data_IF_379171245437
#
_entry.id   IF_379171245437
#
_cell.length_a   1.000
_cell.length_b   1.000
_cell.length_c   1.000
_cell.angle_alpha   90.00
_cell.angle_beta   90.00
_cell.angle_gamma   90.00
#
_symmetry.space_group_name_H-M   'P 1'
#
loop_
_entity.id
_entity.type
_entity.pdbx_description
1 polymer ?
#
# COMPACT_ATOMS: atom_id res chain seq x y z
N UNK A 1 9.11 -20.29 10.11
CA UNK A 1 8.55 -19.30 9.33
C UNK A 1 9.47 -18.96 8.62
N UNK A 2 10.70 -18.15 8.87
CA UNK A 2 11.85 -17.50 8.14
C UNK A 2 11.92 -17.72 6.81
N UNK A 3 12.35 -19.53 6.72
CA UNK A 3 12.80 -20.32 5.62
C UNK A 3 11.53 -19.69 4.48
N UNK A 4 10.17 -19.68 5.01
CA UNK A 4 8.77 -19.59 3.84
C UNK A 4 9.44 -18.33 3.38
N UNK A 5 9.09 -17.00 4.07
CA UNK A 5 9.53 -15.81 4.05
C UNK A 5 10.42 -15.32 2.84
N UNK A 6 11.58 -15.70 3.39
CA UNK A 6 12.75 -15.27 2.48
C UNK A 6 13.12 -15.58 1.22
N UNK A 7 11.99 -16.73 0.34
CA UNK A 7 12.38 -16.76 -0.92
C UNK A 7 10.90 -16.76 -2.11
N UNK A 8 10.00 -15.58 -1.47
CA UNK A 8 8.81 -15.45 -1.80
C UNK A 8 8.89 -13.99 -2.25
N UNK A 9 8.92 -13.87 -3.69
CA UNK A 9 8.55 -12.59 -4.59
C UNK A 9 7.27 -11.85 -4.20
N UNK A 10 7.23 -10.87 -3.14
CA UNK A 10 6.02 -10.55 -2.63
C UNK A 10 5.12 -9.58 -3.52
N UNK A 11 5.49 -9.44 -4.76
CA UNK A 11 4.96 -8.77 -5.66
C UNK A 11 4.05 -9.70 -7.18
N UNK A 12 4.05 -11.36 -6.58
CA UNK A 12 3.50 -12.07 -7.46
C UNK A 12 2.40 -12.73 -6.62
N UNK A 13 1.67 -12.66 -7.58
CA UNK A 13 0.70 -13.87 -7.68
C UNK A 13 0.28 -15.08 -8.06
N UNK A 14 1.26 -15.43 -8.52
CA UNK A 14 1.50 -16.35 -9.65
C UNK A 14 1.73 -15.70 -10.95
N UNK A 15 1.79 -14.44 -11.21
CA UNK A 15 2.31 -13.40 -12.16
C UNK A 15 3.78 -13.08 -12.38
N UNK A 16 4.48 -12.61 -13.32
CA UNK A 16 5.63 -12.74 -13.58
C UNK A 16 6.06 -11.51 -14.43
N UNK A 17 7.18 -11.15 -14.04
CA UNK A 17 7.41 -10.22 -15.05
C UNK A 17 6.82 -8.81 -14.94
N UNK A 18 6.09 -8.22 -16.14
CA UNK A 18 5.59 -6.78 -16.27
C UNK A 18 3.71 -7.22 -15.44
N UNK A 19 3.53 -8.45 -15.37
CA UNK A 19 2.12 -8.76 -14.23
C UNK A 19 2.69 -8.84 -12.83
N UNK A 20 3.75 -8.37 -12.00
CA UNK A 20 3.91 -7.93 -10.45
C UNK A 20 3.45 -6.57 -10.27
N UNK A 21 2.82 -7.06 -8.82
CA UNK A 21 1.78 -5.84 -8.90
C UNK A 21 2.24 -4.89 -7.53
N UNK A 22 2.09 -3.79 -7.58
CA UNK A 22 2.42 -3.08 -6.12
C UNK A 22 1.60 -3.25 -5.41
N UNK A 23 0.10 -3.79 -5.86
CA UNK A 23 -0.62 -4.14 -4.53
C UNK A 23 -0.62 -5.69 -3.94
N UNK A 24 -0.11 -6.46 -4.62
CA UNK A 24 0.22 -7.43 -3.80
C UNK A 24 1.20 -7.56 -2.98
N UNK A 25 2.26 -6.77 -3.45
CA UNK A 25 3.60 -6.57 -2.39
C UNK A 25 2.85 -5.87 -1.34
N UNK A 26 2.09 -4.71 -1.24
CA UNK A 26 1.62 -3.93 0.15
C UNK A 26 0.52 -4.99 0.81
N UNK A 27 0.03 -5.75 0.21
CA UNK A 27 -0.84 -6.40 1.05
C UNK A 27 -0.31 -7.73 2.06
N UNK A 28 1.20 -8.21 1.13
CA UNK A 28 2.03 -8.60 2.11
C UNK A 28 3.01 -7.97 2.90
N UNK A 29 3.32 -6.84 2.79
CA UNK A 29 3.65 -6.00 3.64
C UNK A 29 2.76 -5.68 5.06
N UNK A 30 1.77 -5.08 5.21
CA UNK A 30 0.62 -5.05 5.60
C UNK A 30 0.82 -6.58 6.70
N UNK A 31 1.31 -7.84 6.00
CA UNK A 31 1.03 -8.93 6.69
C UNK A 31 2.04 -9.28 7.47
N UNK A 32 3.04 -8.89 6.82
CA UNK A 32 4.31 -8.96 7.35
C UNK A 32 4.05 -7.49 8.91
N UNK A 33 3.50 -6.95 9.28
CA UNK A 33 4.13 -5.77 9.89
C UNK A 33 2.72 -6.39 10.82
N UNK A 34 1.66 -6.73 10.72
CA UNK A 34 0.60 -7.20 11.74
C UNK A 34 1.44 -9.09 12.41
N UNK A 35 2.11 -9.49 11.68
CA UNK A 35 2.81 -10.61 12.26
C UNK A 35 3.86 -10.09 13.17
N UNK A 36 4.54 -8.77 13.02
CA UNK A 36 5.27 -8.15 14.04
C UNK A 36 4.30 -7.86 14.94
N UNK A 37 3.45 -7.19 15.00
CA UNK A 37 2.62 -6.87 16.35
C UNK A 37 2.30 -8.07 16.97
N UNK A 38 1.49 -8.99 16.40
CA UNK A 38 1.47 -10.64 17.29
C UNK A 38 2.34 -11.05 18.03
N UNK A 39 3.64 -10.94 17.49
CA UNK A 39 4.66 -11.87 17.90
C UNK A 39 5.86 -11.25 18.50
N UNK A 40 5.85 -10.33 17.85
CA UNK A 40 7.24 -9.18 18.46
C UNK A 40 8.41 -9.62 17.97
N UNK A 41 8.01 -9.93 16.78
CA UNK A 41 9.53 -10.59 15.77
C UNK A 41 9.66 -9.56 14.77
N UNK A 42 10.87 -8.85 15.41
CA UNK A 42 11.57 -7.66 14.51
C UNK A 42 11.61 -7.93 12.92
N UNK A 43 12.05 -9.12 12.83
CA UNK A 43 12.25 -9.36 11.38
C UNK A 43 10.93 -9.24 10.22
N UNK A 44 9.87 -9.48 10.86
CA UNK A 44 8.54 -8.93 10.10
C UNK A 44 8.12 -7.37 9.99
N UNK A 45 9.00 -6.73 11.09
CA UNK A 45 8.76 -5.43 10.73
C UNK A 45 10.03 -4.82 9.61
N UNK A 46 11.48 -5.47 9.54
CA UNK A 46 12.07 -4.95 8.59
C UNK A 46 11.27 -5.69 7.55
N UNK A 47 10.79 -6.86 7.35
CA UNK A 47 10.12 -6.95 5.62
C UNK A 47 9.08 -6.14 5.36
N UNK A 48 8.01 -5.31 6.55
CA UNK A 48 7.17 -4.63 6.59
C UNK A 48 8.04 -3.56 5.64
N UNK A 49 9.02 -3.27 6.12
CA UNK A 49 9.93 -1.59 5.62
C UNK A 49 10.28 -1.47 4.39
N UNK A 50 11.06 -3.32 4.40
CA UNK A 50 11.30 -3.53 3.09
C UNK A 50 11.14 -3.75 1.87
N UNK A 51 9.54 -4.15 1.64
CA UNK A 51 8.82 -3.92 1.25
C UNK A 51 7.92 -2.43 0.89
N UNK A 52 7.66 -1.71 1.46
CA UNK A 52 7.41 -0.37 1.75
C UNK A 52 8.52 0.63 1.17
N UNK A 53 9.90 0.50 1.17
CA UNK A 53 10.77 1.14 0.54
C UNK A 53 11.05 0.70 -0.88
N UNK A 54 10.93 -0.29 -1.13
CA UNK A 54 10.98 -0.86 -2.35
C UNK A 54 10.19 -0.50 -3.19
N UNK A 55 8.46 -0.16 -2.74
CA UNK A 55 7.19 0.27 -3.83
C UNK A 55 7.19 1.79 -3.97
N UNK A 56 8.23 2.29 -2.64
CA UNK A 56 8.40 3.67 -2.49
C UNK A 56 9.14 4.29 -3.73
N UNK A 57 9.78 3.13 -4.57
CA UNK A 57 10.17 3.80 -5.99
C UNK A 57 9.40 4.44 -7.15
N UNK A 58 8.07 3.25 -6.58
CA UNK A 58 6.86 3.89 -7.74
C UNK A 58 5.88 4.70 -7.06
N UNK A 59 6.12 5.65 -6.16
CA UNK A 59 5.71 6.72 -5.38
C UNK A 59 5.24 8.38 -6.41
N UNK A 60 4.66 8.48 -6.85
CA UNK A 60 4.72 9.59 -7.41
C UNK A 60 4.49 10.67 -7.06
N UNK A 61 5.82 11.41 -7.20
CA UNK A 61 6.61 12.83 -6.36
C UNK A 61 6.17 14.04 -7.17
N UNK A 62 6.58 14.84 -6.88
CA UNK A 62 5.85 16.29 -7.64
C UNK A 62 6.61 16.56 -8.57
N UNK A 63 8.01 15.44 -8.64
CA UNK A 63 8.75 16.19 -9.70
C UNK A 63 8.11 15.05 -11.09
N UNK A 64 7.73 13.83 -10.85
CA UNK A 64 6.93 12.77 -11.97
C UNK A 64 5.50 13.86 -12.24
N UNK A 65 5.08 14.27 -11.08
CA UNK A 65 3.56 15.37 -11.18
C UNK A 65 3.73 16.19 -11.74
N UNK A 66 5.15 17.14 -11.85
CA UNK A 66 5.29 18.36 -12.46
C UNK A 66 5.86 18.32 -14.18
N UNK A 67 6.38 16.76 -14.45
CA UNK A 67 7.21 17.41 -15.94
C UNK A 67 8.63 16.80 -15.57
N UNK A 68 9.25 17.02 -14.54
CA UNK A 68 10.73 17.01 -14.79
C UNK A 68 11.29 16.28 -14.45
N UNK A 69 10.63 14.60 -13.98
CA UNK A 69 11.22 13.19 -13.94
C UNK A 69 9.58 12.17 -14.36
N UNK A 70 10.41 11.30 -15.38
CA UNK A 70 9.30 10.33 -15.74
C UNK A 70 9.03 9.27 -15.13
N UNK A 71 9.56 8.99 -13.47
CA UNK A 71 9.79 8.36 -12.80
C UNK A 71 10.02 6.72 -13.41
N UNK A 72 10.80 6.53 -14.10
CA UNK A 72 10.93 5.20 -14.62
C UNK A 72 9.88 5.05 -15.54
N UNK A 73 8.99 5.95 -16.11
CA UNK A 73 7.53 5.36 -17.17
C UNK A 73 8.00 5.92 -18.33
N UNK A 74 7.67 5.35 -19.16
CA UNK A 74 7.77 5.84 -20.72
C UNK A 74 6.15 6.42 -21.46
N UNK A 75 5.27 6.26 -20.95
CA UNK A 75 4.29 6.83 -21.04
C UNK A 75 3.99 8.10 -20.17
N UNK A 76 3.76 8.77 -21.61
CA UNK A 76 2.81 10.64 -20.84
C UNK A 76 1.60 10.51 -19.94
N UNK A 77 2.11 11.08 -18.95
CA UNK A 77 0.93 11.36 -18.10
C UNK A 77 0.37 12.39 -18.73
N UNK A 78 -1.41 12.43 -18.48
CA UNK A 78 -2.32 13.20 -19.19
C UNK A 78 -2.16 14.55 -18.54
N UNK A 79 -3.59 15.10 -18.35
CA UNK A 79 -4.25 16.49 -17.98
C UNK A 79 -4.24 16.80 -16.34
N UNK A 80 -4.37 15.23 -15.68
CA UNK A 80 -4.36 14.75 -14.46
C UNK A 80 -3.05 15.24 -13.96
N UNK A 81 -2.21 15.17 -14.16
CA UNK A 81 -0.56 14.80 -13.95
C UNK A 81 -0.05 15.76 -12.65
N UNK A 82 -0.73 16.78 -12.28
CA UNK A 82 -0.21 18.09 -11.25
C UNK A 82 -1.12 17.63 -9.87
N UNK A 83 -2.15 16.95 -10.31
CA UNK A 83 -2.96 15.78 -8.79
C UNK A 83 -2.57 14.62 -8.60
N UNK A 84 -1.67 13.70 -8.98
CA UNK A 84 -1.08 12.55 -8.96
C UNK A 84 0.05 12.48 -7.67
N UNK A 85 0.46 13.51 -7.85
CA UNK A 85 1.60 13.28 -6.40
C UNK A 85 0.31 12.78 -4.92
N UNK A 86 1.38 11.47 -4.09
CA UNK A 86 0.52 10.82 -3.81
C UNK A 86 0.17 9.64 -3.99
N UNK A 87 0.01 9.48 -5.74
CA UNK A 87 -0.08 8.11 -5.84
C UNK A 87 1.01 7.68 -5.89
N UNK A 88 0.25 5.78 -6.62
CA UNK A 88 1.08 4.79 -6.59
C UNK A 88 0.46 4.01 -7.92
N UNK A 89 2.15 4.03 -8.31
CA UNK A 89 1.99 3.38 -9.95
C UNK A 89 1.61 2.04 -9.43
N UNK A 90 1.33 0.89 -10.38
CA UNK A 90 0.12 -0.14 -9.85
C UNK A 90 1.50 -1.30 -10.04
N UNK A 91 1.81 -1.49 -11.74
CA UNK A 91 2.34 -2.18 -12.05
C UNK A 91 3.78 -1.53 -11.94
N UNK A 92 4.91 -2.02 -11.19
CA UNK A 92 6.35 -1.84 -10.76
C UNK A 92 7.29 -2.18 -12.15
N UNK A 93 7.33 -3.03 -12.78
CA UNK A 93 7.55 -3.58 -13.71
C UNK A 93 7.45 -3.28 -15.38
N UNK A 94 6.16 -2.60 -15.77
CA UNK A 94 5.87 -2.04 -16.86
C UNK A 94 5.94 -0.87 -17.13
N UNK A 95 6.54 0.02 -18.08
CA UNK A 95 7.26 1.35 -17.76
C UNK A 95 6.06 1.79 -18.65
N UNK A 96 5.31 1.60 -19.23
CA UNK A 96 4.47 1.32 -20.56
C UNK A 96 3.13 2.35 -19.17
N UNK A 97 2.87 1.30 -18.26
CA UNK A 97 1.56 1.55 -17.47
C UNK A 97 1.61 2.56 -16.67
N UNK A 98 0.91 3.51 -16.70
CA UNK A 98 0.54 4.44 -16.34
C UNK A 98 -0.34 4.77 -15.10
N UNK A 99 -1.39 3.46 -14.52
CA UNK A 99 -2.50 3.32 -14.47
C UNK A 99 -2.05 3.53 -12.63
N UNK A 100 -3.06 4.38 -11.76
CA UNK A 100 -3.15 4.32 -10.71
C UNK A 100 -3.84 3.47 -9.94
N UNK A 101 -3.68 2.11 -8.97
CA UNK A 101 -5.16 1.93 -8.51
C UNK A 101 -5.08 1.66 -6.97
N UNK A 102 -6.65 2.34 -6.79
CA UNK A 102 -6.56 2.53 -5.55
C UNK A 102 -6.10 0.99 -4.09
N UNK A 103 -6.26 0.05 -4.96
CA UNK A 103 -5.74 -1.58 -4.02
C UNK A 103 -4.63 -1.53 -3.65
N UNK A 104 -3.43 -0.50 -4.48
CA UNK A 104 -2.21 -0.08 -4.31
C UNK A 104 -2.09 0.92 -3.16
N UNK A 105 -2.41 2.38 -3.49
CA UNK A 105 -1.76 3.36 -3.06
C UNK A 105 -2.96 3.19 -1.38
N UNK A 106 -3.84 2.84 -1.13
CA UNK A 106 -5.01 2.56 0.27
C UNK A 106 -3.79 2.10 1.16
N UNK A 107 -3.56 0.76 0.91
CA UNK A 107 -2.46 -0.48 1.90
C UNK A 107 -1.26 0.59 2.08
N UNK A 108 -0.47 1.42 0.63
CA UNK A 108 0.46 2.13 1.38
C UNK A 108 0.43 2.86 2.22
N UNK A 109 -0.65 3.72 2.07
CA UNK A 109 -0.98 4.76 2.93
C UNK A 109 -1.51 3.88 4.63
N UNK A 110 -1.94 3.05 4.65
CA UNK A 110 -2.18 2.60 5.83
C UNK A 110 -1.22 2.03 6.27
N UNK A 111 0.16 1.62 5.65
CA UNK A 111 1.55 0.73 5.80
C UNK A 111 1.92 2.28 6.29
N UNK A 112 2.07 3.10 5.86
CA UNK A 112 3.02 4.55 5.93
C UNK A 112 2.68 4.90 7.46
N UNK A 113 1.18 4.99 7.89
CA UNK A 113 0.90 5.25 9.15
C UNK A 113 1.35 4.59 10.08
N UNK A 114 0.93 2.88 9.69
CA UNK A 114 1.60 2.14 10.35
C UNK A 114 3.02 2.30 10.86
N UNK A 115 4.39 2.04 9.71
CA UNK A 115 4.81 2.35 10.24
C UNK A 115 6.05 3.64 10.93
N UNK A 116 4.69 4.91 10.68
CA UNK A 116 5.18 6.12 11.45
C UNK A 116 5.45 5.93 13.04
N UNK A 117 3.66 4.85 13.27
CA UNK A 117 3.26 5.04 14.65
C UNK A 117 4.83 4.25 15.24
N UNK A 118 5.00 2.92 14.60
CA UNK A 118 6.06 1.87 15.73
C UNK A 118 7.23 2.84 15.49
N UNK A 119 7.82 3.49 14.67
CA UNK A 119 9.26 4.12 14.18
C UNK A 119 9.57 5.41 15.02
N UNK A 120 8.35 6.25 14.68
CA UNK A 120 8.40 7.64 14.78
C UNK A 120 9.02 8.64 13.68
N UNK A 121 9.27 7.53 12.68
CA UNK A 121 10.39 8.30 11.39
C UNK A 121 9.06 8.94 10.68
N UNK A 122 9.27 10.95 10.42
CA UNK A 122 8.32 11.41 10.21
C UNK A 122 8.62 11.19 8.27
N UNK A 123 8.89 10.26 7.67
CA UNK A 123 9.08 10.60 6.49
C UNK A 123 8.23 9.61 5.75
N UNK A 124 7.54 8.54 7.00
CA UNK A 124 6.29 7.81 7.18
C UNK A 124 5.03 8.75 7.12
N UNK A 125 5.15 9.68 8.03
CA UNK A 125 3.70 10.17 8.32
C UNK A 125 3.72 11.47 6.79
N UNK A 126 4.51 11.68 6.52
CA UNK A 126 4.88 12.61 5.57
C UNK A 126 3.95 11.96 3.96
N UNK A 127 4.39 10.56 3.89
CA UNK A 127 4.40 10.37 2.77
C UNK A 127 2.57 9.33 3.13
N UNK A 128 2.12 9.17 4.34
CA UNK A 128 0.61 8.60 4.80
C UNK A 128 -0.26 9.89 4.48
N UNK A 129 0.18 11.35 5.07
CA UNK A 129 -0.54 12.07 4.53
C UNK A 129 -0.68 12.44 3.16
N UNK A 130 0.67 12.34 2.43
CA UNK A 130 -0.01 12.93 0.83
C UNK A 130 -0.76 11.77 0.38
N UNK A 131 -0.47 10.83 0.56
CA UNK A 131 -1.38 9.72 -0.01
C UNK A 131 -2.46 9.42 0.35
N UNK A 132 -2.78 10.02 1.54
CA UNK A 132 -4.56 10.16 2.03
C UNK A 132 -4.99 11.48 1.34
N UNK A 133 -4.17 12.53 0.94
CA UNK A 133 -4.53 13.52 0.26
C UNK A 133 -5.12 13.66 -1.20
N UNK A 134 -3.98 12.67 -1.74
CA UNK A 134 -4.46 12.07 -3.32
C UNK A 134 -5.69 11.17 -3.53
N UNK A 135 -6.13 10.38 -2.19
CA UNK A 135 -7.48 9.48 -2.22
C UNK A 135 -8.38 10.45 -1.82
N UNK A 136 -8.16 11.48 -1.55
CA UNK A 136 -9.30 12.44 -1.21
C UNK A 136 -9.54 13.29 -2.13
N UNK A 137 -8.48 13.89 -2.80
CA UNK A 137 -8.88 14.58 -4.17
C UNK A 137 -9.66 13.84 -5.17
N UNK A 138 -9.19 12.49 -5.31
CA UNK A 138 -9.97 11.98 -6.09
C UNK A 138 -11.61 11.60 -6.16
N UNK A 139 -12.07 12.70 -5.24
CA UNK A 139 -13.69 12.76 -4.53
C UNK A 139 -14.04 11.27 -4.10
N UNK A 140 -13.56 10.31 -3.24
CA UNK A 140 -13.93 9.09 -2.92
C UNK A 140 -15.24 9.13 -1.97
N UNK A 141 -15.08 10.35 -1.37
CA UNK A 141 -16.19 10.82 -0.19
C UNK A 141 -17.13 11.31 -0.48
N UNK A 142 -17.26 11.76 -1.98
CA UNK A 142 -18.52 12.60 -2.37
C UNK A 142 -19.95 11.87 -2.78
N UNK A 143 -20.27 11.57 -1.17
CA UNK A 143 -22.03 11.27 -1.76
C UNK A 143 -22.71 10.65 -1.60
N UNK A 144 -21.75 9.25 -2.29
CA UNK A 144 -22.61 7.78 -2.12
C UNK A 144 -22.01 6.83 -1.62
N UNK A 145 -21.34 6.64 -0.66
CA UNK A 145 -20.60 5.39 0.02
C UNK A 145 -20.47 4.49 -0.86
N UNK A 146 -18.76 4.70 -1.58
CA UNK A 146 -18.29 3.73 -2.25
C UNK A 146 -18.67 3.64 -3.51
N UNK A 147 -17.84 3.75 -5.37
CA UNK A 147 -17.92 3.27 -5.77
C UNK A 147 -17.54 4.06 -7.35
N UNK A 148 -16.34 3.62 -7.79
CA UNK A 148 -16.31 3.25 -9.18
C UNK A 148 -14.72 3.53 -9.41
N UNK A 149 -14.54 1.82 -9.54
CA UNK A 149 -14.78 1.05 -10.14
C UNK A 149 -14.14 -0.19 -9.38
N UNK A 150 -14.33 -1.65 -8.97
CA UNK A 150 -13.25 -2.38 -9.05
C UNK A 150 -13.06 -2.24 -6.80
N UNK A 151 -13.86 -1.73 -6.17
CA UNK A 151 -13.89 -1.47 -4.53
C UNK A 151 -14.32 -2.79 -4.35
N UNK A 152 -13.10 -3.89 -3.83
CA UNK A 152 -13.20 -3.97 -2.72
C UNK A 152 -13.05 -4.04 -1.76
N UNK A 153 -14.06 -3.18 -0.76
CA UNK A 153 -13.91 -2.22 0.21
C UNK A 153 -12.56 -2.81 1.19
N UNK A 154 -11.63 -1.77 1.28
CA UNK A 154 -10.07 -1.93 1.37
C UNK A 154 -10.56 -1.55 3.09
N UNK A 155 -10.65 -2.48 4.49
CA UNK A 155 -10.34 -2.16 5.73
C UNK A 155 -9.77 -4.00 6.07
N UNK A 156 -8.26 -3.55 7.38
CA UNK A 156 -7.91 -4.91 7.44
C UNK A 156 -8.33 -4.74 8.64
N UNK A 157 -8.66 -6.34 9.06
CA UNK A 157 -8.94 -6.90 9.84
C UNK A 157 -8.30 -8.13 9.86
N UNK A 158 -7.30 -8.36 10.90
CA UNK A 158 -6.22 -9.55 11.13
C UNK A 158 -6.60 -10.31 11.98
N UNK A 159 -7.81 -11.64 11.93
CA UNK A 159 -8.03 -12.53 12.95
C UNK A 159 -6.46 -13.33 12.47
N UNK A 160 -5.87 -13.46 13.91
CA UNK A 160 -5.09 -14.65 14.11
C UNK A 160 -5.37 -15.56 14.82
N UNK A 161 -6.05 -16.70 14.38
CA UNK A 161 -6.52 -18.11 15.29
C UNK A 161 -5.17 -19.13 14.87
N UNK A 162 -4.30 -19.62 16.06
CA UNK A 162 -3.95 -21.20 16.14
C UNK A 162 -4.20 -21.83 16.45
N UNK A 163 -4.66 -23.11 15.47
CA UNK A 163 -5.58 -24.09 15.24
C UNK A 163 -4.77 -25.19 16.01
N UNK A 164 -5.66 -26.43 16.33
CA UNK A 164 -4.94 -27.67 17.38
C UNK A 164 -3.69 -28.40 16.47
N UNK A 165 -3.87 -27.81 14.90
CA UNK A 165 -2.82 -28.40 14.58
C UNK A 165 -1.68 -27.41 13.97
N UNK A 166 -1.16 -26.51 14.76
CA UNK A 166 -0.10 -24.99 14.39
C UNK A 166 -0.38 -24.81 12.88
N UNK A 167 -1.31 -24.53 12.21
CA UNK A 167 -1.65 -23.85 10.77
C UNK A 167 -2.29 -22.73 11.39
N UNK A 168 -1.19 -21.38 11.26
CA UNK A 168 -1.74 -20.35 11.12
C UNK A 168 -2.75 -19.88 10.03
N UNK A 169 -3.95 -19.46 9.84
CA UNK A 169 -4.69 -19.10 9.24
C UNK A 169 -5.17 -17.33 9.42
N UNK A 170 -4.81 -17.04 8.30
CA UNK A 170 -4.73 -15.21 8.45
C UNK A 170 -6.38 -15.20 7.66
N UNK A 171 -7.28 -14.77 8.04
CA UNK A 171 -8.47 -14.41 7.28
C UNK A 171 -8.35 -12.97 7.59
N UNK A 172 -8.43 -12.14 5.97
CA UNK A 172 -8.51 -10.85 5.98
C UNK A 172 -9.88 -10.48 5.72
N UNK A 173 -10.96 -9.92 6.08
CA UNK A 173 -12.16 -9.67 6.38
C UNK A 173 -12.67 -8.11 6.17
N UNK A 174 -13.34 -7.28 5.39
CA UNK A 174 -13.49 -6.00 5.24
C UNK A 174 -14.42 -5.15 5.72
N UNK A 175 -14.52 -4.11 6.48
CA UNK A 175 -15.55 -3.12 6.43
C UNK A 175 -15.12 -1.76 6.57
N UNK A 176 -16.18 -1.34 6.17
CA UNK A 176 -15.90 0.91 6.70
C UNK A 176 -15.50 1.67 7.61
N UNK A 177 -15.33 0.94 8.53
CA UNK A 177 -15.46 1.65 10.06
C UNK A 177 -13.96 2.21 10.31
N UNK A 178 -13.28 1.24 9.58
CA UNK A 178 -11.53 1.87 10.41
C UNK A 178 -10.65 2.97 9.87
N UNK A 179 -11.33 2.96 8.10
CA UNK A 179 -10.76 4.19 8.11
C UNK A 179 -11.17 6.01 8.52
N UNK A 180 -12.09 6.34 9.26
CA UNK A 180 -12.40 7.18 10.11
C UNK A 180 -11.65 7.33 11.27
N UNK A 181 -10.69 6.48 11.72
CA UNK A 181 -9.82 6.47 12.53
C UNK A 181 -8.71 7.35 12.29
N UNK A 182 -8.05 6.80 10.82
CA UNK A 182 -6.87 7.58 10.34
C UNK A 182 -7.08 8.59 10.16
N UNK A 183 -8.09 9.24 9.61
CA UNK A 183 -8.34 11.02 9.13
C UNK A 183 -8.58 11.31 10.53
N UNK A 184 -9.14 11.47 11.56
CA UNK A 184 -9.26 11.81 13.03
C UNK A 184 -7.88 12.03 13.76
N UNK A 185 -6.95 10.84 13.53
CA UNK A 185 -5.96 11.43 13.70
C UNK A 185 -4.69 12.30 12.88
N UNK A 186 -4.90 12.66 11.88
CA UNK A 186 -4.12 13.51 11.28
C UNK A 186 -4.52 15.15 11.36
N UNK A 187 -5.25 15.27 12.32
CA UNK A 187 -5.93 16.91 12.68
C UNK A 187 -5.63 16.91 14.06
#
# INVERSE_FOLDING_TARGET
MRTWTSGIDIYTNGTSGTQRTNSNAMQWALAFYYAYKAYGDRDFLSQAQSAFDTTSKDYITQDIASGTSSGGRTAQFGNCRGSAVGGLFWLPDDPTNILVHTYAVGPYAILAGLLYEETKNETYRVIAKQTVTFMGALNWDWGLGMGLDDLGHISIKVHTGINKHHKITIKILLNSENLKALVQAST
#
